data_IF_415957494004
#
_entry.id   IF_415957494004
#
_cell.length_a   1.000
_cell.length_b   1.000
_cell.length_c   1.000
_cell.angle_alpha   90.00
_cell.angle_beta   90.00
_cell.angle_gamma   90.00
#
_symmetry.space_group_name_H-M   'P 1'
#
loop_
_entity.id
_entity.type
_entity.pdbx_description
1 polymer ?
#
# COMPACT_ATOMS: atom_id res chain seq x y z
N UNK A 1 7.77 12.13 15.86
CA UNK A 1 6.82 13.04 15.76
C UNK A 1 6.77 13.41 15.38
N UNK A 2 7.12 15.17 14.85
CA UNK A 2 7.74 16.03 14.58
C UNK A 2 6.74 16.47 12.85
N UNK A 3 7.54 14.61 12.17
CA UNK A 3 7.78 14.33 11.05
C UNK A 3 5.84 14.15 10.58
N UNK A 4 5.17 13.14 11.53
CA UNK A 4 4.03 12.66 11.36
C UNK A 4 3.07 13.86 11.62
N UNK A 5 3.23 14.92 12.23
CA UNK A 5 2.29 15.53 12.01
C UNK A 5 2.21 16.46 10.73
N UNK A 6 2.92 17.07 10.27
CA UNK A 6 2.98 17.31 8.93
C UNK A 6 2.62 16.79 7.69
N UNK A 7 2.87 15.38 8.23
CA UNK A 7 2.26 14.45 7.11
C UNK A 7 0.61 14.50 7.20
N UNK A 8 0.59 14.09 8.33
CA UNK A 8 -1.30 14.08 8.53
C UNK A 8 -1.72 15.75 7.96
N UNK A 9 -1.57 16.64 8.67
CA UNK A 9 -1.98 18.07 7.50
C UNK A 9 -1.88 18.10 6.59
N UNK A 10 -0.31 17.56 5.69
CA UNK A 10 -0.38 17.53 4.27
C UNK A 10 -1.52 17.36 3.52
N UNK A 11 -1.90 15.74 4.61
CA UNK A 11 -2.36 14.99 3.70
C UNK A 11 -4.30 14.98 4.27
N UNK A 12 -4.63 15.93 4.70
CA UNK A 12 -5.96 16.31 5.93
C UNK A 12 -7.05 16.48 4.70
N UNK A 13 -6.47 17.13 3.72
CA UNK A 13 -7.62 17.79 2.13
C UNK A 13 -7.25 16.30 1.00
N UNK A 14 -6.90 15.43 1.15
CA UNK A 14 -6.82 14.64 0.28
C UNK A 14 -7.22 12.45 0.49
N UNK A 15 -8.06 12.55 -0.43
CA UNK A 15 -8.59 11.13 -0.08
C UNK A 15 -7.47 10.21 -1.04
N UNK A 16 -6.86 9.52 0.30
CA UNK A 16 -5.95 9.02 -1.11
C UNK A 16 -6.15 6.90 -0.50
N UNK A 17 -8.05 7.15 -0.84
CA UNK A 17 -8.51 5.60 -0.08
C UNK A 17 -8.78 5.30 -1.50
N UNK A 18 -9.33 6.15 -2.51
CA UNK A 18 -9.90 5.89 -4.41
C UNK A 18 -8.67 5.37 -4.83
N UNK A 19 -7.46 6.26 -5.07
CA UNK A 19 -6.21 6.07 -5.68
C UNK A 19 -5.41 4.72 -5.46
N UNK A 20 -5.66 4.73 -4.09
CA UNK A 20 -4.85 3.30 -3.91
C UNK A 20 -5.35 1.91 -4.04
N UNK A 21 -7.10 2.32 -3.97
CA UNK A 21 -7.73 0.95 -4.31
C UNK A 21 -8.24 0.68 -5.67
N UNK A 22 -8.09 1.69 -6.28
CA UNK A 22 -9.03 1.66 -7.91
C UNK A 22 -7.66 2.38 -8.70
N UNK A 23 -6.40 2.71 -8.32
CA UNK A 23 -5.81 3.02 -9.52
C UNK A 23 -4.32 2.91 -9.43
N UNK A 24 -3.98 2.55 -8.51
CA UNK A 24 -2.22 1.84 -8.30
C UNK A 24 -2.68 0.04 -8.26
N UNK A 25 -1.58 -0.61 -9.14
CA UNK A 25 -1.31 -1.87 -9.03
C UNK A 25 -0.93 -2.71 -7.79
N UNK A 26 -1.26 -2.81 -7.22
CA UNK A 26 -1.62 -3.96 -5.62
C UNK A 26 -0.43 -4.42 -5.78
N UNK A 27 0.23 -4.78 -7.08
CA UNK A 27 1.37 -5.94 -6.81
C UNK A 27 2.92 -5.29 -6.35
N UNK A 28 2.88 -4.05 -6.88
CA UNK A 28 3.39 -2.95 -6.91
C UNK A 28 3.69 -2.86 -5.66
N UNK A 29 2.89 -2.29 -4.87
CA UNK A 29 2.35 -2.62 -2.98
C UNK A 29 3.05 -3.63 -2.44
N UNK A 30 2.94 -5.20 -3.22
CA UNK A 30 3.11 -6.37 -2.57
C UNK A 30 4.50 -6.66 -2.62
N UNK A 31 5.09 -6.57 -4.00
CA UNK A 31 6.69 -6.58 -4.23
C UNK A 31 7.48 -5.62 -3.07
N UNK A 32 7.31 -3.84 -3.12
CA UNK A 32 7.66 -3.37 -2.09
C UNK A 32 7.64 -3.48 -0.39
N UNK A 33 6.56 -4.50 -0.43
CA UNK A 33 6.61 -5.47 1.28
C UNK A 33 7.69 -6.03 1.32
N UNK A 34 7.53 -7.42 0.28
CA UNK A 34 8.41 -7.94 0.38
C UNK A 34 9.54 -7.83 0.43
N UNK A 35 10.33 -6.77 -0.41
CA UNK A 35 11.67 -6.73 -0.78
C UNK A 35 12.20 -5.59 0.75
N UNK A 36 11.18 -4.96 1.24
CA UNK A 36 11.60 -4.49 2.53
C UNK A 36 10.75 -5.07 4.33
N UNK A 37 10.90 -6.14 3.97
CA UNK A 37 10.57 -6.80 5.19
C UNK A 37 9.19 -6.39 6.00
N UNK A 38 8.40 -5.09 5.16
CA UNK A 38 6.99 -4.75 5.63
C UNK A 38 6.11 -5.70 5.66
N UNK A 39 5.21 -5.96 6.62
CA UNK A 39 3.98 -6.28 6.86
C UNK A 39 2.96 -6.14 6.21
N UNK A 40 2.01 -6.72 5.29
CA UNK A 40 1.34 -5.79 4.55
C UNK A 40 0.16 -5.63 5.06
N UNK A 41 -0.09 -6.26 6.22
CA UNK A 41 -1.27 -5.64 7.02
C UNK A 41 -1.27 -4.61 7.79
N UNK A 42 0.12 -3.15 7.65
CA UNK A 42 -0.10 -2.56 7.43
C UNK A 42 -0.22 -1.45 6.89
N UNK A 43 -0.22 -1.91 5.46
CA UNK A 43 -0.64 -1.38 4.42
C UNK A 43 -2.17 -1.63 4.03
N UNK A 44 -2.53 -2.89 4.00
CA UNK A 44 -4.05 -3.13 3.47
C UNK A 44 -4.56 -3.73 4.41
N UNK A 45 -6.08 -3.27 4.85
CA UNK A 45 -6.73 -3.31 5.81
C UNK A 45 -7.45 -4.95 5.54
N UNK A 46 -8.09 -5.90 6.78
CA UNK A 46 -9.11 -7.32 6.24
C UNK A 46 -9.54 -7.58 4.50
N UNK A 47 -10.51 -6.42 3.84
CA UNK A 47 -11.09 -6.71 3.43
C UNK A 47 -10.18 -6.28 1.76
N UNK A 48 -9.32 -5.05 1.95
CA UNK A 48 -8.63 -4.93 0.82
C UNK A 48 -7.84 -6.33 0.20
N UNK A 49 -7.18 -7.01 1.44
CA UNK A 49 -6.57 -7.88 1.31
C UNK A 49 -7.13 -9.43 0.59
N UNK A 50 -8.18 -9.48 0.80
CA UNK A 50 -9.15 -10.19 0.07
C UNK A 50 -8.97 -10.18 -1.12
N UNK A 51 -9.37 -8.95 -1.57
CA UNK A 51 -9.73 -7.93 -2.83
C UNK A 51 -8.27 -8.26 -3.04
N UNK A 52 -7.27 -8.79 -3.01
CA UNK A 52 -5.94 -8.79 -3.85
C UNK A 52 -5.39 -9.93 -3.10
N UNK A 53 -5.80 -10.88 -3.09
CA UNK A 53 -5.69 -12.07 -2.82
C UNK A 53 -4.67 -12.75 -4.30
N UNK A 54 -4.66 -12.33 -5.01
CA UNK A 54 -4.10 -12.94 -6.12
C UNK A 54 -2.79 -12.21 -6.08
N UNK A 55 -2.72 -11.01 -5.95
CA UNK A 55 -0.85 -9.99 -5.82
C UNK A 55 -0.07 -10.97 -4.94
N UNK A 56 -0.42 -11.58 -3.67
CA UNK A 56 0.33 -12.27 -2.69
C UNK A 56 1.39 -13.12 -3.36
N UNK A 57 1.35 -13.67 -4.60
CA UNK A 57 2.08 -14.17 -5.13
C UNK A 57 3.39 -13.79 -5.94
N UNK A 58 3.42 -12.43 -5.94
CA UNK A 58 4.50 -11.59 -6.89
C UNK A 58 5.92 -11.50 -6.55
N UNK A 59 6.58 -11.66 -7.46
CA UNK A 59 8.37 -11.77 -7.55
C UNK A 59 8.51 -10.59 -6.40
N UNK A 60 9.16 -10.28 -5.72
CA UNK A 60 9.53 -8.71 -5.64
C UNK A 60 10.59 -8.40 -6.37
N UNK A 61 10.75 -8.53 -7.45
CA UNK A 61 11.81 -7.62 -8.11
C UNK A 61 10.89 -7.82 -9.75
N UNK A 62 9.36 -7.48 -9.55
CA UNK A 62 8.54 -7.17 -10.51
C UNK A 62 9.05 -5.81 -11.01
N UNK A 63 8.80 -5.47 -12.48
CA UNK A 63 8.68 -3.56 -12.89
C UNK A 63 7.60 -3.55 -13.12
N UNK A 64 7.09 -2.88 -13.43
CA UNK A 64 5.93 -2.30 -13.84
C UNK A 64 6.08 -1.04 -15.22
#
# INVERSE_FOLDING_TARGET
>A
MQHDMKTKEDLKTMALGTSKINYLDPRITVAWCKRHEVSIEKIFNKSLLVKFCWTMDVDPEIRF
#
